data_IF_038121743155
#
_entry.id   IF_038121743155
#
_cell.length_a   1.000
_cell.length_b   1.000
_cell.length_c   1.000
_cell.angle_alpha   90.00
_cell.angle_beta   90.00
_cell.angle_gamma   90.00
#
_symmetry.space_group_name_H-M   'P 1'
#
loop_
_entity.id
_entity.type
_entity.pdbx_description
1 polymer ?
#
# COMPACT_ATOMS: atom_id res chain seq x y z
N UNK A 1 7.23 -16.00 -2.75
CA UNK A 1 6.70 -14.91 -2.52
C UNK A 1 6.13 -14.49 -1.85
N UNK A 2 6.34 -13.32 -0.74
CA UNK A 2 5.79 -12.59 0.24
C UNK A 2 4.45 -11.10 -0.31
N UNK A 3 3.20 -11.02 -0.59
CA UNK A 3 2.52 -10.24 -0.98
C UNK A 3 1.85 -9.69 -0.02
N UNK A 4 2.37 -8.36 0.34
CA UNK A 4 1.61 -7.36 1.68
C UNK A 4 0.44 -6.44 0.78
N UNK A 5 -0.45 -6.50 1.45
CA UNK A 5 -1.63 -5.84 0.77
C UNK A 5 -1.99 -4.63 2.27
N UNK A 6 -1.62 -3.49 2.37
CA UNK A 6 -2.09 -2.65 3.15
C UNK A 6 -2.97 -1.75 2.99
N UNK A 7 -4.50 -1.68 3.86
CA UNK A 7 -5.46 -0.60 3.41
C UNK A 7 -5.22 0.46 4.40
N UNK A 8 -5.33 1.66 3.74
CA UNK A 8 -5.06 3.26 4.71
C UNK A 8 -6.56 3.26 5.61
N UNK A 9 -7.29 2.82 4.80
CA UNK A 9 -9.07 3.30 5.18
C UNK A 9 -9.20 3.37 6.67
N UNK A 10 -9.93 4.51 7.48
CA UNK A 10 -9.99 4.12 9.22
C UNK A 10 -11.16 3.30 8.59
N UNK A 11 -12.46 2.97 7.77
CA UNK A 11 -13.00 2.20 8.06
C UNK A 11 -12.03 0.82 7.54
N UNK A 12 -12.77 -0.87 8.57
CA UNK A 12 -11.58 -1.64 8.73
C UNK A 12 -12.43 -2.05 7.49
N UNK A 13 -13.66 -2.51 7.24
CA UNK A 13 -14.08 -3.09 5.87
C UNK A 13 -14.43 -2.00 5.19
N UNK A 14 -13.65 -0.89 4.33
CA UNK A 14 -14.54 -0.25 3.55
C UNK A 14 -13.91 -0.57 1.82
N UNK A 15 -14.50 0.22 1.00
CA UNK A 15 -14.09 0.29 -0.24
C UNK A 15 -12.41 0.30 -0.38
N UNK A 16 -11.45 0.65 0.26
CA UNK A 16 -10.17 0.80 -0.15
C UNK A 16 -9.68 -0.93 -0.21
N UNK A 17 -10.01 -1.73 1.43
CA UNK A 17 -9.66 -2.96 1.78
C UNK A 17 -10.60 -4.01 0.59
N UNK A 18 -11.53 -3.60 0.59
CA UNK A 18 -12.20 -4.50 -0.57
C UNK A 18 -10.88 -4.58 -2.14
N UNK A 19 -10.99 -3.54 -2.30
CA UNK A 19 -10.14 -3.16 -3.25
C UNK A 19 -8.89 -3.80 -3.62
N UNK A 20 -7.49 -3.84 -2.46
CA UNK A 20 -6.71 -4.28 -2.23
C UNK A 20 -7.09 -5.85 -2.11
N UNK A 21 -7.94 -6.26 -1.43
CA UNK A 21 -8.49 -7.54 -0.95
C UNK A 21 -8.35 -8.26 -2.49
N UNK A 22 -9.10 -7.82 -3.33
CA UNK A 22 -9.49 -8.66 -4.97
C UNK A 22 -8.27 -8.34 -5.73
N UNK A 23 -7.15 -7.67 -5.45
CA UNK A 23 -5.25 -8.41 -5.98
C UNK A 23 -5.12 -9.58 -5.20
N UNK A 24 -5.36 -9.09 -3.54
CA UNK A 24 -4.38 -10.40 -3.25
C UNK A 24 -5.81 -11.50 -3.19
N UNK A 25 -6.95 -12.26 -3.40
CA UNK A 25 -7.84 -13.02 -3.80
C UNK A 25 -6.79 -13.51 -5.36
N UNK A 26 -6.47 -12.67 -5.86
CA UNK A 26 -5.97 -13.55 -7.34
C UNK A 26 -4.61 -13.90 -7.36
N UNK A 27 -3.86 -13.56 -6.40
CA UNK A 27 -2.43 -14.01 -5.08
C UNK A 27 -2.54 -15.60 -5.06
N UNK A 28 -3.98 -16.08 -4.26
CA UNK A 28 -3.61 -16.88 -3.91
C UNK A 28 -3.52 -18.33 -4.33
N UNK A 29 -2.36 -18.68 -4.55
CA UNK A 29 -1.73 -19.40 -5.55
C UNK A 29 -0.84 -20.10 -4.71
N UNK A 30 -0.49 -21.68 -5.12
CA UNK A 30 1.02 -21.90 -4.99
C UNK A 30 2.11 -21.29 -5.07
N UNK A 31 3.27 -21.06 -3.42
CA UNK A 31 4.47 -20.43 -3.55
C UNK A 31 4.35 -18.75 -3.29
N UNK A 32 3.27 -17.98 -3.24
CA UNK A 32 2.52 -16.77 -2.61
C UNK A 32 2.19 -17.13 -1.57
N UNK A 33 2.54 -16.17 -0.59
CA UNK A 33 1.90 -15.98 0.74
C UNK A 33 1.30 -14.38 1.11
N UNK A 34 0.30 -14.65 1.11
CA UNK A 34 -0.60 -13.28 0.83
C UNK A 34 -0.71 -12.79 2.74
N UNK A 35 -0.64 -11.41 2.75
CA UNK A 35 -1.18 -10.83 4.36
C UNK A 35 -1.68 -9.93 3.93
N UNK A 36 -2.70 -9.60 4.99
CA UNK A 36 -3.51 -7.84 4.55
C UNK A 36 -3.37 -7.13 5.96
N UNK A 37 -3.23 -5.71 5.89
CA UNK A 37 -2.89 -5.31 7.22
C UNK A 37 -3.97 -4.14 6.82
N UNK A 38 -5.41 -3.57 7.65
CA UNK A 38 -5.80 -2.31 8.09
C UNK A 38 -4.87 -1.39 8.83
N UNK A 39 -4.95 0.05 8.56
CA UNK A 39 -4.33 0.84 9.25
C UNK A 39 -5.38 1.61 10.14
N UNK A 40 -6.66 0.76 10.21
CA UNK A 40 -7.69 1.28 11.12
C UNK A 40 -7.23 0.50 12.48
N UNK A 41 -7.55 1.28 13.33
CA UNK A 41 -7.41 1.38 14.98
C UNK A 41 -6.04 0.93 14.98
N UNK A 42 -5.14 1.07 14.12
CA UNK A 42 -3.47 1.30 14.45
C UNK A 42 -3.44 3.29 14.69
N UNK A 43 -2.42 3.29 16.03
CA UNK A 43 -1.81 4.18 15.91
C UNK A 43 -0.67 4.47 15.35
N UNK A 44 -0.53 5.58 14.64
CA UNK A 44 0.64 6.06 13.52
C UNK A 44 0.68 7.79 13.58
N UNK A 45 1.66 7.85 14.84
CA UNK A 45 2.05 8.96 14.72
C UNK A 45 2.85 10.03 13.77
N UNK A 46 2.81 11.39 13.08
CA UNK A 46 3.27 11.87 12.45
C UNK A 46 4.88 11.92 12.57
N UNK A 47 5.29 12.23 11.32
CA UNK A 47 6.88 12.65 11.43
C UNK A 47 6.90 13.90 12.05
N UNK A 48 7.89 14.01 12.92
CA UNK A 48 8.47 15.04 13.35
C UNK A 48 9.36 16.12 12.85
N UNK A 49 9.79 15.56 12.15
CA UNK A 49 11.20 15.62 11.06
C UNK A 49 12.43 15.96 11.93
N UNK A 50 12.76 15.29 13.31
CA UNK A 50 13.70 15.49 13.69
C UNK A 50 15.31 15.35 13.31
N UNK A 51 15.13 14.38 11.99
CA UNK A 51 16.14 13.60 11.31
C UNK A 51 17.17 12.96 12.21
N UNK A 52 16.62 12.32 13.61
CA UNK A 52 17.60 11.55 14.30
C UNK A 52 17.51 9.97 13.87
N UNK A 53 16.62 9.93 12.85
CA UNK A 53 16.93 8.67 11.97
C UNK A 53 17.89 8.60 10.89
N UNK A 54 18.67 9.68 10.82
CA UNK A 54 19.96 9.74 10.22
C UNK A 54 20.95 9.29 10.16
N UNK A 55 21.10 9.09 11.66
CA UNK A 55 22.47 8.28 12.80
C UNK A 55 22.01 7.15 13.24
N UNK A 56 20.36 7.02 13.49
CA UNK A 56 19.84 6.10 14.70
C UNK A 56 19.73 4.86 13.27
N UNK A 57 19.44 5.01 12.03
CA UNK A 57 19.02 4.40 10.98
C UNK A 57 17.44 3.75 11.39
N UNK A 58 16.66 4.62 12.24
CA UNK A 58 15.71 3.78 12.31
C UNK A 58 14.68 5.08 12.84
N UNK A 59 13.56 5.08 12.70
CA UNK A 59 12.30 6.02 13.22
C UNK A 59 12.91 5.64 14.39
N UNK A 60 12.75 7.08 15.88
CA UNK A 60 12.65 6.78 17.09
C UNK A 60 11.65 7.35 17.76
N UNK A 61 10.52 7.42 16.70
CA UNK A 61 8.98 7.64 17.33
C UNK A 61 8.96 5.94 18.14
N UNK A 62 8.78 6.04 18.90
CA UNK A 62 8.14 4.59 19.53
C UNK A 62 6.69 4.80 20.40
N UNK A 63 6.01 3.52 20.93
CA UNK A 63 4.75 3.39 21.26
C UNK A 63 3.57 3.51 20.56
N UNK A 64 3.85 3.51 18.82
CA UNK A 64 3.13 2.99 18.10
C UNK A 64 2.94 2.12 17.16
N UNK A 65 1.88 1.55 16.38
CA UNK A 65 2.40 0.42 15.82
C UNK A 65 2.61 0.74 13.80
N UNK A 66 3.59 1.99 13.71
CA UNK A 66 4.53 2.24 12.41
C UNK A 66 5.24 0.96 12.42
N UNK A 67 6.00 0.61 13.71
CA UNK A 67 7.54 -0.02 13.73
C UNK A 67 6.72 -1.90 13.03
N UNK A 68 5.57 -2.30 13.97
CA UNK A 68 5.22 -3.16 13.26
C UNK A 68 4.70 -3.26 11.93
N UNK A 69 3.63 -1.91 11.58
CA UNK A 69 3.63 -2.32 10.11
C UNK A 69 4.70 -2.11 8.85
N UNK A 70 5.87 -1.29 9.40
CA UNK A 70 6.69 -1.11 8.64
C UNK A 70 7.80 -2.55 8.29
N UNK A 71 7.88 -3.13 9.54
CA UNK A 71 8.25 -4.04 9.43
C UNK A 71 8.02 -5.44 8.52
N UNK A 72 6.90 -5.71 8.53
CA UNK A 72 5.91 -6.62 7.21
C UNK A 72 6.22 -5.82 5.99
N UNK A 73 6.55 -4.28 5.57
CA UNK A 73 6.72 -4.09 4.29
C UNK A 73 8.35 -4.57 4.18
N UNK A 74 9.23 -4.59 5.06
CA UNK A 74 10.55 -4.59 5.09
C UNK A 74 10.39 -6.28 4.68
N UNK A 75 9.88 -7.07 4.86
CA UNK A 75 9.46 -8.56 4.52
C UNK A 75 8.83 -9.24 3.57
N UNK A 76 8.08 -7.87 2.60
CA UNK A 76 7.65 -8.74 1.79
C UNK A 76 8.78 -8.17 0.72
N UNK A 77 7.79 -8.81 -0.60
CA UNK A 77 8.29 -8.73 -2.12
C UNK A 77 7.75 -7.78 -3.17
N UNK A 78 6.37 -7.71 -2.33
CA UNK A 78 5.61 -6.52 -3.09
C UNK A 78 4.49 -6.50 -2.23
N UNK A 79 4.38 -5.13 -2.69
CA UNK A 79 3.28 -4.22 -1.28
C UNK A 79 2.37 -3.44 -2.62
N UNK A 80 1.13 -3.77 -1.90
CA UNK A 80 -0.16 -3.41 -2.71
C UNK A 80 -0.51 -1.87 -1.43
N UNK A 81 -0.07 -0.94 -1.94
CA UNK A 81 -0.50 0.01 -0.75
C UNK A 81 -1.79 1.18 -1.10
N UNK A 82 -2.91 0.91 -0.28
CA UNK A 82 -4.12 1.59 -1.09
C UNK A 82 -4.68 2.71 0.03
N UNK A 83 -5.07 3.92 -0.54
CA UNK A 83 -5.62 4.90 0.27
C UNK A 83 -7.22 5.30 -0.47
N UNK A 84 -7.80 5.74 0.70
CA UNK A 84 -8.96 6.60 0.33
C UNK A 84 -8.87 7.76 -0.42
N UNK A 85 -9.28 7.97 -0.45
CA UNK A 85 -8.82 10.14 -1.71
C UNK A 85 -9.87 11.08 -0.44
N UNK A 86 -8.58 11.26 0.15
CA UNK A 86 -9.69 12.57 1.22
C UNK A 86 -8.97 14.35 0.44
N UNK A 87 -9.98 15.15 0.13
CA UNK A 87 -9.55 16.34 -0.19
C UNK A 87 -8.59 16.25 -1.43
N UNK A 88 -8.73 15.06 -2.26
CA UNK A 88 -8.13 15.29 -4.22
C UNK A 88 -6.45 14.38 -3.38
N UNK A 89 -6.17 13.69 -2.02
CA UNK A 89 -4.83 13.47 -1.80
C UNK A 89 -5.26 12.06 -0.83
N UNK A 90 -4.23 11.18 -0.86
CA UNK A 90 -4.52 9.94 0.49
C UNK A 90 -4.68 10.40 1.58
N UNK A 91 -5.55 10.36 2.35
CA UNK A 91 -5.29 10.09 4.13
C UNK A 91 -4.50 10.30 4.72
N UNK A 92 -4.38 10.87 5.71
CA UNK A 92 -3.95 11.45 6.68
C UNK A 92 -2.98 10.43 7.40
N UNK A 93 -3.78 9.25 7.69
CA UNK A 93 -3.09 7.55 8.21
C UNK A 93 -2.19 7.35 7.36
N UNK A 94 -2.63 7.55 6.15
CA UNK A 94 -1.12 6.85 5.04
C UNK A 94 -0.24 7.96 4.71
N UNK A 95 -0.94 9.26 5.05
CA UNK A 95 0.67 10.50 4.70
C UNK A 95 1.35 10.08 6.54
N UNK A 96 1.17 10.11 7.24
CA UNK A 96 1.85 9.63 8.60
C UNK A 96 2.71 8.54 8.37
N UNK A 97 2.29 7.58 7.87
CA UNK A 97 3.42 5.97 7.61
C UNK A 97 4.42 6.50 6.75
N UNK A 98 3.53 7.01 5.49
CA UNK A 98 4.60 7.26 4.62
C UNK A 98 5.62 8.34 5.06
N UNK A 99 5.46 9.65 5.77
CA UNK A 99 6.44 10.33 6.16
C UNK A 99 7.39 9.69 6.70
N UNK A 100 6.93 9.01 7.57
CA UNK A 100 8.18 7.95 9.10
C UNK A 100 9.09 7.87 8.02
N UNK A 101 8.91 6.83 6.39
CA UNK A 101 9.67 5.90 6.00
C UNK A 101 10.89 6.74 5.68
N UNK A 102 11.17 8.35 5.63
CA UNK A 102 12.08 8.51 5.47
C UNK A 102 13.36 8.27 6.20
N UNK A 103 13.28 7.40 7.72
CA UNK A 103 13.76 6.61 8.34
C UNK A 103 15.05 5.17 7.49
N UNK A 104 13.98 5.22 6.46
CA UNK A 104 14.52 3.62 5.75
C UNK A 104 15.18 3.99 4.34
N UNK A 105 15.18 5.88 4.12
CA UNK A 105 15.17 6.12 2.46
C UNK A 105 16.70 6.11 2.26
N UNK A 106 17.87 6.31 2.96
CA UNK A 106 19.02 7.04 2.86
C UNK A 106 19.72 5.27 2.80
N UNK A 107 19.83 4.02 3.62
CA UNK A 107 19.71 2.96 3.35
C UNK A 107 18.95 2.59 2.51
N UNK A 108 18.46 3.02 1.57
CA UNK A 108 17.45 2.11 0.93
C UNK A 108 16.78 1.05 1.16
N UNK A 109 16.56 0.84 2.28
CA UNK A 109 16.10 -0.53 3.01
C UNK A 109 14.57 -0.98 2.14
N UNK A 110 13.61 -0.16 1.51
CA UNK A 110 12.85 -0.81 0.53
C UNK A 110 13.25 -1.39 -0.89
N UNK A 111 14.39 -0.76 -1.28
CA UNK A 111 14.89 -0.95 -2.44
C UNK A 111 14.86 -2.14 -3.24
N UNK A 112 14.28 -2.73 -4.47
CA UNK A 112 14.62 -3.60 -4.93
C UNK A 112 12.63 -4.27 -5.03
N UNK A 113 12.07 -4.07 -4.40
CA UNK A 113 10.50 -4.32 -4.21
C UNK A 113 10.08 -3.99 -5.45
N UNK A 114 8.56 -4.93 -5.54
CA UNK A 114 7.09 -4.28 -6.37
C UNK A 114 6.08 -3.55 -5.60
N UNK A 115 5.77 -2.68 -6.21
CA UNK A 115 4.78 -1.82 -5.55
C UNK A 115 3.61 -1.65 -6.67
N UNK A 116 2.50 -1.64 -5.88
CA UNK A 116 1.01 -1.06 -6.56
C UNK A 116 0.50 -0.25 -5.93
N UNK A 117 -0.17 1.02 -6.66
CA UNK A 117 -0.98 1.89 -5.76
C UNK A 117 -2.27 1.95 -5.72
N UNK A 118 -2.95 1.80 -4.70
CA UNK A 118 -4.58 1.76 -4.76
C UNK A 118 -5.62 2.96 -4.15
N UNK A 119 -6.23 3.57 -5.45
CA UNK A 119 -6.74 4.38 -4.75
C UNK A 119 -8.49 4.34 -4.95
N UNK A 120 -9.23 4.77 -3.64
CA UNK A 120 -11.09 4.62 -4.08
C UNK A 120 -11.12 6.53 -3.81
N UNK A 121 -11.92 6.45 -4.64
CA UNK A 121 -12.61 7.83 -4.14
C UNK A 121 -14.20 7.85 -4.37
N UNK A 122 -15.35 8.85 -3.57
CA UNK A 122 -16.62 9.11 -3.77
C UNK A 122 -17.07 9.17 -5.09
N UNK A 123 -16.50 10.47 -5.29
CA UNK A 123 -16.87 11.12 -6.99
C UNK A 123 -15.78 11.45 -7.73
N UNK A 124 -14.77 11.67 -7.42
CA UNK A 124 -13.41 12.10 -8.10
C UNK A 124 -12.36 12.60 -7.43
N UNK A 125 -11.09 12.93 -8.08
CA UNK A 125 -9.73 13.12 -7.74
C UNK A 125 -8.86 12.26 -6.80
N UNK A 126 -9.15 11.04 -7.30
CA UNK A 126 -8.08 9.66 -7.13
C UNK A 126 -6.57 10.46 -7.85
N UNK A 127 -6.40 11.10 -8.97
CA UNK A 127 -5.49 11.10 -9.79
C UNK A 127 -4.26 11.46 -8.33
N UNK A 128 -4.35 12.72 -7.61
CA UNK A 128 -3.17 13.17 -6.47
C UNK A 128 -3.31 12.08 -5.81
N UNK A 129 -4.34 11.26 -4.68
CA UNK A 129 -3.97 10.11 -4.85
C UNK A 129 -2.61 8.83 -5.05
N UNK A 130 -2.79 8.70 -6.45
CA UNK A 130 -1.99 7.82 -6.90
C UNK A 130 -0.91 8.42 -6.63
N UNK A 131 -0.50 9.73 -7.66
CA UNK A 131 0.71 10.07 -7.68
C UNK A 131 1.59 10.33 -6.42
N UNK A 132 0.63 10.61 -5.21
CA UNK A 132 1.40 10.47 -4.22
C UNK A 132 2.02 9.25 -3.40
N UNK A 133 0.91 8.11 -4.23
CA UNK A 133 1.59 6.89 -3.72
C UNK A 133 2.49 5.80 -4.32
N UNK A 134 2.53 6.84 -6.06
CA UNK A 134 3.29 6.29 -6.80
C UNK A 134 4.93 7.28 -6.21
N UNK A 135 4.85 8.25 -6.10
CA UNK A 135 5.90 9.17 -5.50
C UNK A 135 6.69 8.38 -4.05
N UNK A 136 6.01 8.05 -2.85
CA UNK A 136 6.55 7.33 -2.00
C UNK A 136 6.99 5.78 -2.48
N UNK A 137 6.33 4.82 -3.18
CA UNK A 137 6.90 3.70 -4.09
C UNK A 137 8.05 3.95 -4.74
N UNK A 138 8.23 5.11 -6.02
CA UNK A 138 8.96 5.28 -6.52
C UNK A 138 10.89 6.18 -5.86
N UNK A 139 10.01 7.00 -4.66
CA UNK A 139 11.54 7.27 -4.12
C UNK A 139 11.60 5.75 -2.98
N UNK A 140 11.22 4.74 -2.62
CA UNK A 140 12.02 4.30 -2.55
C UNK A 140 12.66 2.76 -3.05
N UNK A 141 12.50 3.40 -4.72
CA UNK A 141 13.09 2.63 -5.69
C UNK A 141 12.40 0.87 -5.79
N UNK A 142 10.42 1.13 -5.30
CA UNK A 142 9.94 0.18 -5.72
C UNK A 142 9.57 0.05 -7.62
N UNK A 143 9.83 -1.12 -8.23
CA UNK A 143 9.43 -1.43 -9.32
C UNK A 143 8.06 -1.43 -9.61
N UNK A 144 7.14 -0.46 -10.18
CA UNK A 144 5.54 -0.58 -10.48
C UNK A 144 5.22 -1.32 -11.06
N UNK A 145 4.11 -2.64 -10.65
CA UNK A 145 3.37 -3.09 -11.11
C UNK A 145 1.73 -2.81 -12.01
N UNK A 146 1.96 -1.19 -11.76
CA UNK A 146 0.71 -0.37 -12.51
C UNK A 146 0.24 0.36 -10.75
N UNK A 147 -0.96 0.60 -11.29
CA UNK A 147 -2.11 1.04 -9.89
C UNK A 147 -3.41 0.73 -10.65
N UNK A 148 -4.60 1.22 -9.47
CA UNK A 148 -6.14 0.96 -9.98
C UNK A 148 -6.68 2.11 -8.68
N UNK A 149 -7.74 2.79 -9.95
CA UNK A 149 -8.72 3.30 -9.19
C UNK A 149 -10.42 3.02 -8.84
N UNK A 150 -10.59 3.19 -7.84
CA UNK A 150 -12.12 2.46 -7.88
C UNK A 150 -13.17 3.64 -7.45
N UNK A 151 -14.31 3.51 -7.43
CA UNK A 151 -15.30 4.41 -7.37
C UNK A 151 -15.88 3.75 -6.27
N UNK A 152 -16.30 4.61 -4.82
CA UNK A 152 -17.18 3.53 -4.11
C UNK A 152 -17.26 4.58 -2.92
N UNK A 153 -18.57 5.07 -2.50
CA UNK A 153 -18.82 5.74 -1.04
C UNK A 153 -19.63 4.41 0.38
N UNK A 154 -20.47 4.00 -0.09
CA UNK A 154 -21.08 3.27 0.89
C UNK A 154 -20.04 1.54 0.93
N UNK A 155 -20.15 1.28 1.71
CA UNK A 155 -19.59 -0.31 2.13
C UNK A 155 -20.01 -1.05 1.13
N UNK A 156 -18.60 -1.50 0.34
CA UNK A 156 -18.70 -2.54 -0.66
C UNK A 156 -19.27 -2.24 -2.41
N UNK A 157 -19.56 -0.54 -2.53
CA UNK A 157 -19.79 0.27 -3.49
C UNK A 157 -18.75 -0.33 -5.14
N UNK A 158 -17.39 0.24 -4.11
CA UNK A 158 -15.94 0.05 -5.26
C UNK A 158 -16.21 -1.97 -6.07
N UNK A 159 -17.08 -2.30 -5.50
CA UNK A 159 -17.03 -3.87 -5.88
C UNK A 159 -18.10 -4.23 -7.46
N UNK A 160 -18.97 -3.08 -7.48
CA UNK A 160 -19.63 -2.98 -8.64
C UNK A 160 -18.96 -2.40 -9.69
N UNK A 161 -17.55 -1.20 -9.29
CA UNK A 161 -17.07 -1.05 -10.37
C UNK A 161 -16.18 -1.42 -10.95
N UNK A 162 -16.85 -2.50 -11.97
CA UNK A 162 -16.43 -3.68 -12.75
C UNK A 162 -14.74 -3.16 -13.29
N UNK A 163 -14.83 -1.94 -13.55
CA UNK A 163 -13.90 -1.21 -14.91
C UNK A 163 -12.34 -1.43 -13.77
N UNK A 164 -12.87 -0.88 -11.94
CA UNK A 164 -11.64 -0.95 -11.12
C UNK A 164 -11.21 -2.67 -10.72
N UNK A 165 -12.45 -3.34 -10.77
CA UNK A 165 -12.25 -4.53 -10.11
C UNK A 165 -11.59 -5.74 -11.45
N UNK A 166 -11.70 -5.79 -12.41
CA UNK A 166 -11.00 -6.39 -13.65
C UNK A 166 -9.52 -5.91 -13.96
N UNK A 167 -9.41 -4.46 -13.73
CA UNK A 167 -7.85 -3.70 -13.49
C UNK A 167 -7.24 -4.55 -12.17
N UNK A 168 -7.99 -4.64 -11.24
CA UNK A 168 -7.06 -5.31 -9.78
C UNK A 168 -6.99 -6.24 -9.99
N UNK A 169 -7.72 -7.55 -10.92
CA UNK A 169 -7.67 -8.76 -10.92
C UNK A 169 -6.05 -8.94 -12.67
N UNK A 170 -6.42 -7.85 -13.21
CA UNK A 170 -5.40 -7.92 -13.93
C UNK A 170 -3.99 -7.75 -13.38
N UNK A 171 -3.83 -6.90 -12.13
CA UNK A 171 -2.56 -6.35 -11.60
C UNK A 171 -2.42 -7.98 -10.88
N UNK A 172 -3.37 -8.47 -10.53
CA UNK A 172 -3.12 -9.47 -9.58
C UNK A 172 -2.43 -11.23 -10.12
N UNK A 173 -3.09 -10.91 -11.36
CA UNK A 173 -2.47 -11.99 -12.48
C UNK A 173 -0.99 -11.76 -12.72
N UNK A 174 -0.75 -10.45 -12.95
CA UNK A 174 0.62 -9.95 -12.91
C UNK A 174 1.61 -10.27 -11.93
N UNK A 175 1.13 -10.19 -10.67
CA UNK A 175 1.74 -10.74 -9.65
C UNK A 175 2.47 -12.29 -9.87
N UNK A 176 1.26 -13.29 -10.25
CA UNK A 176 1.19 -14.44 -10.30
C UNK A 176 2.38 -15.29 -11.30
N UNK A 177 2.17 -14.40 -12.32
CA UNK A 177 3.26 -14.81 -13.87
C UNK A 177 4.89 -14.16 -12.94
N UNK A 178 4.66 -13.36 -11.81
CA UNK A 178 6.52 -13.09 -11.78
C UNK A 178 7.05 -14.75 -11.02
N UNK A 179 6.05 -15.48 -10.14
CA UNK A 179 6.30 -16.73 -9.81
C UNK A 179 6.68 -17.66 -10.82
N UNK A 180 5.54 -17.69 -11.72
CA UNK A 180 5.75 -18.72 -12.58
C UNK A 180 7.28 -18.59 -13.40
N UNK A 181 7.64 -17.53 -13.55
CA UNK A 181 9.11 -16.81 -14.62
C UNK A 181 9.95 -17.19 -14.04
N UNK A 182 10.10 -17.65 -12.07
CA UNK A 182 11.32 -17.77 -11.50
C UNK A 182 11.49 -18.92 -11.21
N UNK A 183 10.49 -19.91 -11.52
CA UNK A 183 10.34 -21.72 -11.54
C UNK A 183 10.82 -22.56 -13.06
N UNK A 184 10.70 -21.59 -14.61
CA UNK A 184 11.67 -21.89 -15.25
C UNK A 184 13.44 -21.35 -15.66
#
# INVERSE_FOLDING_TARGET
MKVLGISGSMRKDGNTADLVNVILERCHVDGIKTEFISLSGKKIHPCLGCEKCKEKKWCVIENDDWSDVIQKVLDCDVLIIGSPTYYYDVCGHVKNFIDRTYSLYHDRKLAGRKGIAVAVHAQKGASRTIQTLEGFLSSHEFSSLGSVTGKGYQKGDVLSDKVAVERAQKIGDKIVRLVKRNRD
#
